data_IF_985456733360
#
_entry.id   IF_985456733360
#
_cell.length_a   1.000
_cell.length_b   1.000
_cell.length_c   1.000
_cell.angle_alpha   90.00
_cell.angle_beta   90.00
_cell.angle_gamma   90.00
#
_symmetry.space_group_name_H-M   'P 1'
#
loop_
_entity.id
_entity.type
_entity.pdbx_description
1 polymer ?
#
# COMPACT_ATOMS: atom_id res chain seq x y z
N UNK A 1 34.09 31.46 4.71
CA UNK A 1 32.25 31.75 3.94
C UNK A 1 32.27 30.49 4.52
N UNK A 2 31.26 29.81 5.50
CA UNK A 2 30.17 28.95 5.62
C UNK A 2 29.43 28.13 5.18
N UNK A 3 29.20 27.86 4.06
CA UNK A 3 28.47 27.45 3.38
C UNK A 3 26.82 26.91 4.37
N UNK A 4 25.83 27.29 4.37
CA UNK A 4 24.63 26.64 5.68
C UNK A 4 24.02 25.78 4.39
N UNK A 5 24.66 24.75 4.74
CA UNK A 5 23.70 23.26 4.74
C UNK A 5 22.52 24.00 5.00
N UNK A 6 20.85 24.29 4.28
CA UNK A 6 19.90 23.52 4.60
C UNK A 6 19.45 22.46 4.81
N UNK A 7 19.42 22.40 6.17
CA UNK A 7 18.87 21.23 7.05
C UNK A 7 17.05 21.28 6.38
N UNK A 8 17.58 20.31 5.34
CA UNK A 8 16.06 19.84 4.79
C UNK A 8 14.99 19.65 5.99
N UNK A 9 14.11 20.35 5.73
CA UNK A 9 12.98 20.61 6.99
C UNK A 9 12.57 19.06 6.80
N UNK A 10 12.30 18.44 7.92
CA UNK A 10 11.91 17.32 7.60
C UNK A 10 10.14 17.93 7.09
N UNK A 11 9.85 17.27 5.98
CA UNK A 11 7.94 17.37 5.42
C UNK A 11 7.34 16.91 6.56
N UNK A 12 6.48 17.77 7.34
CA UNK A 12 5.51 17.35 8.41
C UNK A 12 4.40 16.94 8.27
N UNK A 13 4.26 16.85 7.06
CA UNK A 13 2.73 16.60 6.21
C UNK A 13 2.82 14.93 6.48
N UNK A 14 4.34 14.73 5.71
CA UNK A 14 4.07 13.16 5.63
C UNK A 14 4.44 12.24 6.94
N UNK A 15 5.46 13.23 7.91
CA UNK A 15 5.51 12.34 8.93
C UNK A 15 3.73 12.02 9.39
N UNK A 16 2.94 13.41 9.44
CA UNK A 16 1.53 13.11 10.33
C UNK A 16 1.17 11.74 9.08
N UNK A 17 1.31 11.70 8.06
CA UNK A 17 0.61 11.12 7.41
C UNK A 17 1.16 9.77 7.80
N UNK A 18 2.27 9.07 7.91
CA UNK A 18 2.87 8.11 8.74
C UNK A 18 2.32 7.39 9.98
N UNK A 19 2.39 8.46 10.78
CA UNK A 19 1.65 7.97 11.90
C UNK A 19 0.33 7.65 12.19
N UNK A 20 -0.27 8.44 10.90
CA UNK A 20 -1.73 8.18 10.89
C UNK A 20 -2.15 7.07 10.30
N UNK A 21 -1.46 6.57 9.28
CA UNK A 21 -1.45 4.90 8.57
C UNK A 21 -1.00 4.11 9.57
N UNK A 22 0.18 4.01 10.70
CA UNK A 22 0.22 3.03 11.63
C UNK A 22 -0.89 2.91 12.33
N UNK A 23 -1.61 4.21 12.80
CA UNK A 23 -2.92 3.56 13.79
C UNK A 23 -3.73 2.79 13.16
N UNK A 24 -3.89 3.53 11.63
CA UNK A 24 -4.93 2.76 11.12
C UNK A 24 -4.72 0.82 10.67
N UNK A 25 -3.68 0.93 10.31
CA UNK A 25 -3.06 -0.67 10.39
C UNK A 25 -3.18 -1.32 11.51
N UNK A 26 -2.97 -0.86 12.53
CA UNK A 26 -2.94 -1.11 13.90
C UNK A 26 -4.16 -1.70 14.26
N UNK A 27 -5.37 -0.80 13.83
CA UNK A 27 -6.78 -1.07 14.01
C UNK A 27 -7.61 -2.12 13.08
N UNK A 28 -6.79 -2.27 12.09
CA UNK A 28 -6.93 -3.77 11.28
C UNK A 28 -6.76 -4.62 11.58
N UNK A 29 -5.98 -4.67 12.46
CA UNK A 29 -5.69 -6.13 13.20
C UNK A 29 -6.54 -6.34 14.06
N UNK A 30 -7.69 -5.37 14.71
CA UNK A 30 -8.48 -5.53 16.22
C UNK A 30 -9.40 -6.36 15.75
N UNK A 31 -10.05 -7.38 14.26
CA UNK A 31 -10.38 -8.48 14.90
C UNK A 31 -11.92 -7.67 14.34
N UNK A 32 -12.49 -8.72 15.24
CA UNK A 32 -13.99 -8.31 15.66
C UNK A 32 -14.09 -7.61 16.86
N UNK A 33 -13.25 -7.20 17.74
CA UNK A 33 -13.15 -6.25 18.88
C UNK A 33 -13.43 -4.89 17.84
N UNK A 34 -13.23 -4.33 17.05
CA UNK A 34 -12.94 -3.41 15.81
C UNK A 34 -13.31 -3.36 14.75
N UNK A 35 -12.20 -4.20 13.70
CA UNK A 35 -12.57 -3.86 12.34
C UNK A 35 -13.77 -4.42 11.88
N UNK A 36 -13.65 -6.02 11.71
CA UNK A 36 -14.98 -6.88 11.59
C UNK A 36 -16.18 -6.47 12.58
N UNK A 37 -16.27 -5.51 13.60
CA UNK A 37 -17.41 -5.40 14.61
C UNK A 37 -18.74 -5.73 13.57
N UNK A 38 -18.79 -4.96 12.38
CA UNK A 38 -20.23 -5.32 11.63
C UNK A 38 -20.57 -6.82 11.37
N UNK A 39 -19.57 -7.78 11.13
CA UNK A 39 -19.96 -8.86 11.44
C UNK A 39 -21.47 -9.19 12.74
N UNK A 40 -20.30 -8.78 13.78
CA UNK A 40 -21.25 -9.20 15.36
C UNK A 40 -22.62 -8.57 15.22
N UNK A 41 -22.53 -7.56 14.66
CA UNK A 41 -23.48 -6.58 15.26
C UNK A 41 -24.51 -5.65 13.77
N UNK A 42 -24.92 -6.52 13.11
CA UNK A 42 -26.13 -6.28 12.06
C UNK A 42 -26.98 -5.52 12.38
N UNK A 43 -27.87 -5.65 13.16
CA UNK A 43 -29.17 -5.19 14.09
C UNK A 43 -28.81 -3.91 14.48
N UNK A 44 -27.41 -3.23 14.71
CA UNK A 44 -27.06 -1.87 15.29
C UNK A 44 -27.58 -0.47 14.95
N UNK A 45 -28.04 0.24 14.88
CA UNK A 45 -28.45 1.66 14.66
C UNK A 45 -26.87 2.02 14.14
N UNK A 46 -25.82 1.77 14.68
CA UNK A 46 -24.20 2.31 14.27
C UNK A 46 -24.36 1.46 12.90
N UNK A 47 -24.81 0.34 12.68
CA UNK A 47 -23.94 -0.68 11.69
C UNK A 47 -23.98 0.04 10.39
N UNK A 48 -24.10 1.21 9.61
CA UNK A 48 -23.16 2.00 8.62
C UNK A 48 -21.93 2.36 8.68
N UNK A 49 -21.93 2.74 10.22
CA UNK A 49 -20.53 3.50 10.65
C UNK A 49 -20.08 2.18 10.85
N UNK A 50 -19.95 1.09 10.88
CA UNK A 50 -19.07 0.05 11.28
C UNK A 50 -18.80 -0.87 9.77
N UNK A 51 -19.58 -0.59 8.92
CA UNK A 51 -18.73 -0.73 7.70
C UNK A 51 -17.79 0.41 7.10
N UNK A 52 -18.55 1.72 6.96
CA UNK A 52 -17.53 2.67 6.65
C UNK A 52 -16.48 2.40 7.05
N UNK A 53 -15.73 2.26 8.59
CA UNK A 53 -14.82 2.31 8.92
C UNK A 53 -13.94 1.36 8.46
N UNK A 54 -13.94 0.04 8.30
CA UNK A 54 -12.68 -0.92 7.37
C UNK A 54 -12.85 -0.62 5.96
N UNK A 55 -13.84 0.82 5.10
CA UNK A 55 -13.05 0.68 3.77
C UNK A 55 -11.81 1.99 4.21
N UNK A 56 -12.33 2.97 5.00
CA UNK A 56 -11.27 4.04 5.39
C UNK A 56 -9.84 3.14 6.00
N UNK A 57 -9.84 2.29 6.83
CA UNK A 57 -8.72 2.05 7.13
C UNK A 57 -7.91 1.20 6.19
N UNK A 58 -8.65 0.53 5.51
CA UNK A 58 -8.14 -0.32 4.30
C UNK A 58 -6.53 0.96 3.42
N UNK A 59 -7.60 2.08 3.29
CA UNK A 59 -6.81 2.83 3.11
C UNK A 59 -5.01 3.47 3.42
N UNK A 60 -4.76 2.64 4.84
CA UNK A 60 -3.66 2.98 5.26
C UNK A 60 -2.12 2.53 4.11
N UNK A 61 -2.44 1.55 3.89
CA UNK A 61 -1.64 0.52 3.02
C UNK A 61 -1.17 1.38 1.82
N UNK A 62 -2.37 1.96 1.12
CA UNK A 62 -1.93 2.78 -0.50
C UNK A 62 -1.38 3.71 0.35
N UNK A 63 -1.74 4.65 1.17
CA UNK A 63 -0.86 5.97 1.76
C UNK A 63 0.76 5.16 1.70
N UNK A 64 1.03 4.51 2.66
CA UNK A 64 2.11 3.89 2.82
C UNK A 64 2.96 4.15 1.45
N UNK A 65 2.36 3.32 0.34
CA UNK A 65 2.97 3.18 -0.61
C UNK A 65 3.27 4.13 -1.40
N UNK A 66 2.40 5.16 -1.36
CA UNK A 66 2.17 7.05 -2.14
C UNK A 66 3.25 7.97 -1.13
N UNK A 67 3.74 7.45 -0.11
CA UNK A 67 4.57 8.54 0.91
C UNK A 67 6.15 7.87 0.40
N UNK A 68 6.13 6.45 -0.16
CA UNK A 68 7.41 6.00 -0.60
C UNK A 68 7.69 6.21 -1.41
N UNK A 69 6.51 6.42 -2.59
CA UNK A 69 6.89 6.65 -3.97
C UNK A 69 7.03 7.96 -3.98
N UNK A 70 7.12 8.96 -3.61
CA UNK A 70 7.00 10.56 -3.31
C UNK A 70 8.06 10.60 -2.81
N UNK A 71 9.16 10.17 -1.39
CA UNK A 71 10.45 10.44 -0.87
C UNK A 71 11.40 9.37 -1.91
N UNK A 72 11.50 7.82 -2.01
CA UNK A 72 11.94 7.25 -3.23
C UNK A 72 12.38 7.42 -4.34
N UNK A 73 11.28 7.61 -5.13
CA UNK A 73 11.38 7.86 -6.68
C UNK A 73 12.37 8.94 -7.59
N UNK A 74 12.07 10.09 -6.23
CA UNK A 74 12.80 11.19 -6.92
C UNK A 74 14.08 11.53 -6.86
N UNK A 75 15.04 9.82 -5.40
CA UNK A 75 16.18 10.03 -5.03
C UNK A 75 17.31 9.50 -5.96
N UNK A 76 18.50 10.21 -6.51
CA UNK A 76 19.27 9.40 -7.08
C UNK A 76 20.70 8.71 -6.36
N UNK A 77 20.22 7.54 -6.17
CA UNK A 77 21.08 6.76 -4.93
C UNK A 77 21.55 5.13 -6.11
N UNK A 78 23.18 5.20 -5.93
CA UNK A 78 23.33 4.00 -6.87
C UNK A 78 22.92 2.94 -6.22
N UNK A 79 22.89 1.40 -7.03
CA UNK A 79 22.01 0.22 -6.92
C UNK A 79 22.53 -0.34 -5.68
N UNK A 80 23.86 -0.35 -5.62
CA UNK A 80 24.63 -1.07 -4.23
C UNK A 80 23.92 0.29 -2.62
N UNK A 81 23.25 1.02 -3.31
CA UNK A 81 22.94 1.85 -1.98
C UNK A 81 21.58 1.21 -1.20
N UNK A 82 20.82 0.95 -3.11
CA UNK A 82 19.42 0.37 -2.61
C UNK A 82 19.41 -0.81 -2.10
N UNK A 83 20.74 -1.98 -2.52
CA UNK A 83 20.53 -3.42 -1.86
C UNK A 83 21.42 -3.58 -0.32
N UNK A 84 22.70 -2.59 -0.53
CA UNK A 84 23.33 -2.86 1.14
C UNK A 84 22.49 -1.68 2.46
N UNK A 85 21.88 -0.89 1.89
CA UNK A 85 21.02 0.00 3.09
C UNK A 85 19.86 0.15 3.15
N UNK A 86 19.39 -0.51 1.74
CA UNK A 86 17.70 -0.51 1.94
C UNK A 86 16.71 -1.54 2.28
N UNK A 87 17.60 -2.60 1.13
CA UNK A 87 16.64 -4.29 0.80
C UNK A 87 17.46 -5.30 2.10
N UNK A 88 18.49 -4.81 2.13
CA UNK A 88 19.12 -5.48 3.58
C UNK A 88 18.32 -5.30 5.11
N UNK A 89 18.25 -3.97 5.09
CA UNK A 89 17.36 -3.77 6.62
C UNK A 89 16.01 -4.27 6.29
N UNK A 90 15.40 -3.99 5.48
CA UNK A 90 14.14 -4.94 5.38
C UNK A 90 14.15 -6.47 5.57
N UNK A 91 15.17 -7.22 4.72
CA UNK A 91 15.65 -8.46 4.84
C UNK A 91 15.88 -8.74 6.48
N UNK A 92 16.45 -8.09 7.05
CA UNK A 92 16.83 -8.38 8.63
C UNK A 92 15.73 -8.33 9.42
N UNK A 93 14.58 -6.94 9.09
CA UNK A 93 13.60 -7.03 9.82
C UNK A 93 12.58 -8.24 9.56
N UNK A 94 12.32 -8.63 8.44
CA UNK A 94 11.25 -9.93 8.12
C UNK A 94 12.13 -11.37 8.94
N UNK A 95 13.14 -11.44 9.20
CA UNK A 95 13.75 -12.37 9.38
C UNK A 95 13.89 -12.40 11.09
N UNK A 96 14.30 -11.40 11.91
CA UNK A 96 14.23 -10.82 12.98
C UNK A 96 12.71 -11.21 13.54
N UNK A 97 11.68 -10.70 12.73
CA UNK A 97 10.34 -10.84 13.15
C UNK A 97 9.70 -12.17 12.97
N UNK A 98 10.38 -12.68 11.76
CA UNK A 98 10.12 -14.45 11.09
C UNK A 98 10.27 -15.29 12.48
N UNK A 99 11.75 -14.92 12.96
CA UNK A 99 11.56 -15.59 13.84
C UNK A 99 11.28 -16.05 15.29
N UNK A 100 11.09 -14.40 15.89
CA UNK A 100 10.22 -14.36 16.78
C UNK A 100 8.69 -15.03 17.06
N UNK A 101 7.78 -14.64 15.60
CA UNK A 101 6.83 -15.27 15.45
C UNK A 101 6.85 -16.43 15.19
N UNK A 102 7.16 -17.39 14.64
CA UNK A 102 8.52 -18.95 14.47
C UNK A 102 8.27 -19.20 15.92
N UNK A 103 9.39 -18.91 16.90
CA UNK A 103 9.31 -19.62 18.19
C UNK A 103 8.12 -18.79 19.39
N UNK A 104 7.03 -18.21 18.72
CA UNK A 104 5.93 -18.26 19.82
C UNK A 104 5.11 -19.22 19.45
N UNK A 105 5.07 -19.64 18.34
CA UNK A 105 3.84 -20.57 17.71
C UNK A 105 4.02 -21.65 17.31
N UNK A 106 5.48 -21.84 17.10
CA UNK A 106 6.15 -23.63 16.74
C UNK A 106 6.97 -24.25 17.05
N UNK A 107 7.35 -23.77 18.65
CA UNK A 107 8.03 -23.85 19.33
C UNK A 107 8.02 -25.28 20.12
N UNK A 108 6.70 -25.54 20.11
CA UNK A 108 6.20 -27.05 20.86
C UNK A 108 6.29 -27.87 20.10
N UNK A 109 6.29 -27.61 18.28
CA UNK A 109 6.16 -28.69 17.56
C UNK A 109 6.97 -29.52 18.02
N UNK A 110 7.25 -31.33 17.90
CA UNK A 110 8.10 -32.28 18.26
C UNK A 110 8.69 -32.63 16.59
N UNK A 111 9.68 -31.78 16.53
CA UNK A 111 10.79 -31.89 15.61
C UNK A 111 11.71 -31.56 16.11
N UNK A 112 12.60 -32.74 14.71
CA UNK A 112 14.68 -32.40 15.01
C UNK A 112 14.84 -31.35 14.81
N UNK A 113 16.07 -30.03 15.21
CA UNK A 113 16.46 -29.21 14.95
C UNK A 113 16.28 -28.68 13.50
N UNK A 114 16.78 -29.60 12.84
CA UNK A 114 17.22 -29.66 10.87
C UNK A 114 15.42 -29.35 10.30
N UNK A 115 14.72 -30.15 10.88
CA UNK A 115 13.10 -30.25 10.98
C UNK A 115 12.31 -28.53 11.38
N UNK A 116 12.95 -28.06 12.34
CA UNK A 116 12.42 -26.82 13.30
C UNK A 116 13.10 -25.74 11.72
N UNK A 117 14.40 -25.96 11.85
CA UNK A 117 14.85 -25.19 10.24
C UNK A 117 14.28 -25.16 9.13
N UNK A 118 14.27 -26.58 8.65
CA UNK A 118 12.99 -26.63 7.12
C UNK A 118 11.88 -25.89 7.29
N UNK A 119 10.94 -25.81 8.33
CA UNK A 119 9.78 -26.05 8.81
C UNK A 119 9.59 -23.67 8.59
N UNK A 120 11.21 -23.54 9.11
CA UNK A 120 11.14 -22.16 9.51
C UNK A 120 11.05 -21.17 8.12
N UNK A 121 12.19 -22.01 7.21
CA UNK A 121 12.90 -21.30 5.63
C UNK A 121 11.69 -21.30 5.04
N UNK A 122 10.72 -22.48 4.71
CA UNK A 122 9.48 -23.07 3.93
C UNK A 122 8.15 -21.96 4.51
N UNK A 123 7.89 -21.25 5.54
CA UNK A 123 6.98 -20.47 6.40
C UNK A 123 7.28 -19.38 5.80
N UNK A 124 8.70 -18.73 5.93
CA UNK A 124 9.40 -17.89 5.13
C UNK A 124 9.79 -17.67 3.99
N UNK A 125 9.76 -18.32 2.97
CA UNK A 125 9.60 -18.23 1.77
C UNK A 125 8.09 -18.25 1.19
N UNK A 126 7.35 -18.92 2.00
CA UNK A 126 5.72 -19.03 1.51
C UNK A 126 5.28 -17.78 1.56
N UNK A 127 5.72 -16.95 2.14
CA UNK A 127 4.90 -15.54 2.94
C UNK A 127 4.16 -16.04 4.40
N UNK A 128 3.98 -17.25 4.60
CA UNK A 128 2.67 -17.79 5.82
C UNK A 128 3.24 -17.73 6.96
N UNK A 129 4.24 -16.69 6.95
CA UNK A 129 4.57 -16.79 8.82
C UNK A 129 3.60 -15.84 9.00
N UNK A 130 3.36 -14.83 8.60
CA UNK A 130 1.94 -13.63 9.41
C UNK A 130 1.31 -12.87 7.99
N UNK A 131 -0.08 -12.60 8.31
CA UNK A 131 -0.55 -12.15 7.43
C UNK A 131 -0.01 -11.13 6.93
N UNK A 132 0.35 -10.41 8.34
CA UNK A 132 0.69 -8.78 7.96
C UNK A 132 1.83 -8.82 7.53
N UNK A 133 2.71 -9.78 7.06
CA UNK A 133 4.33 -9.32 6.66
C UNK A 133 4.05 -9.29 5.07
N UNK A 134 3.25 -9.80 4.38
CA UNK A 134 2.78 -9.62 3.00
C UNK A 134 3.21 -8.09 2.73
N UNK A 135 2.80 -7.13 3.40
CA UNK A 135 3.39 -5.85 2.50
C UNK A 135 4.88 -5.62 2.65
N UNK A 136 5.64 -5.97 3.69
CA UNK A 136 7.39 -6.32 3.34
C UNK A 136 7.43 -6.71 2.54
N UNK A 137 6.87 -7.66 1.76
CA UNK A 137 7.47 -8.37 0.76
C UNK A 137 7.28 -7.61 -0.31
N UNK A 138 6.28 -6.87 -0.91
CA UNK A 138 5.71 -6.26 -1.44
C UNK A 138 6.66 -5.13 -1.61
N UNK A 139 7.00 -4.15 -0.42
CA UNK A 139 7.99 -3.64 -0.43
C UNK A 139 9.43 -3.46 -0.99
N UNK A 140 9.75 -5.27 -0.66
CA UNK A 140 11.34 -5.46 -0.87
C UNK A 140 10.89 -5.44 -2.65
N UNK A 141 10.02 -6.09 -3.27
CA UNK A 141 9.54 -6.06 -4.76
C UNK A 141 9.93 -4.67 -5.20
N UNK A 142 9.54 -3.61 -4.88
CA UNK A 142 9.75 -2.55 -5.22
C UNK A 142 10.62 -2.00 -5.20
N UNK A 143 11.37 -1.96 -3.94
CA UNK A 143 12.87 -1.35 -3.71
C UNK A 143 13.70 -2.30 -4.90
N UNK A 144 13.28 -3.36 -5.36
CA UNK A 144 14.25 -4.00 -6.55
C UNK A 144 13.96 -3.43 -7.61
N UNK A 145 12.78 -3.16 -8.20
CA UNK A 145 12.36 -2.51 -9.22
C UNK A 145 12.63 -0.72 -9.33
N UNK A 146 13.10 -0.67 -7.87
CA UNK A 146 13.40 1.28 -7.53
C UNK A 146 14.30 1.98 -8.41
N UNK A 147 15.29 1.18 -9.28
CA UNK A 147 15.64 1.93 -10.66
C UNK A 147 15.21 2.08 -11.43
N UNK A 148 14.18 1.47 -11.92
CA UNK A 148 13.97 0.91 -13.68
C UNK A 148 12.19 1.88 -13.43
N UNK A 149 11.77 2.13 -11.90
CA UNK A 149 10.53 3.12 -11.35
C UNK A 149 11.17 4.67 -11.87
N UNK A 150 12.48 4.81 -11.33
CA UNK A 150 13.11 6.10 -11.45
C UNK A 150 13.37 6.22 -12.67
N UNK A 151 13.63 5.58 -13.39
CA UNK A 151 13.98 6.08 -14.95
C UNK A 151 12.69 5.94 -15.51
N UNK A 152 11.81 5.24 -15.38
CA UNK A 152 10.09 5.73 -15.94
C UNK A 152 9.36 6.80 -15.49
N UNK A 153 9.24 7.02 -14.40
CA UNK A 153 8.40 8.18 -13.57
C UNK A 153 9.29 9.80 -14.28
N UNK A 154 10.80 10.15 -14.20
CA UNK A 154 11.22 11.24 -15.13
C UNK A 154 11.04 11.66 -16.27
N UNK A 155 10.31 10.12 -17.37
CA UNK A 155 9.86 10.37 -18.35
C UNK A 155 8.42 10.61 -18.77
N UNK A 156 7.73 10.29 -17.80
CA UNK A 156 6.14 10.24 -17.46
C UNK A 156 6.10 12.27 -17.56
N UNK A 157 4.73 12.70 -18.82
CA UNK A 157 4.56 13.44 -18.82
C UNK A 157 3.35 13.30 -17.71
N UNK A 158 2.68 14.79 -17.33
CA UNK A 158 1.49 15.03 -16.53
C UNK A 158 0.20 14.47 -17.15
N UNK A 159 0.19 14.54 -18.54
CA UNK A 159 -0.89 13.95 -19.39
C UNK A 159 -0.57 11.74 -19.13
N UNK A 160 0.42 11.42 -19.29
CA UNK A 160 0.58 9.89 -19.18
C UNK A 160 0.46 9.70 -17.76
N UNK A 161 0.99 10.61 -16.52
CA UNK A 161 0.55 10.23 -15.19
C UNK A 161 -1.21 9.93 -15.40
N UNK A 162 -2.15 11.11 -15.58
CA UNK A 162 -3.36 11.43 -15.66
C UNK A 162 -3.97 10.14 -16.73
N UNK A 163 -3.42 9.69 -17.86
CA UNK A 163 -4.06 8.23 -18.05
C UNK A 163 -3.37 7.34 -17.82
N UNK A 164 -2.17 6.54 -16.78
CA UNK A 164 -2.30 6.04 -15.77
C UNK A 164 -3.43 5.96 -14.98
N UNK A 165 -3.98 7.12 -14.12
CA UNK A 165 -5.08 7.01 -13.46
C UNK A 165 -5.87 7.04 -14.10
N UNK A 166 -6.55 7.40 -15.57
CA UNK A 166 -7.74 6.45 -16.19
C UNK A 166 -7.46 5.37 -16.29
N UNK A 167 -6.76 4.92 -16.43
CA UNK A 167 -6.76 2.95 -16.79
C UNK A 167 -6.77 2.48 -15.34
N UNK A 168 -6.27 3.43 -14.26
CA UNK A 168 -6.41 2.29 -12.68
C UNK A 168 -8.30 2.43 -12.74
N UNK A 169 -8.64 3.93 -12.40
CA UNK A 169 -9.97 3.41 -12.68
C UNK A 169 -10.93 3.22 -13.71
N UNK A 170 -10.77 2.77 -14.21
CA UNK A 170 -11.16 2.33 -15.51
C UNK A 170 -11.50 0.54 -14.82
N UNK A 171 -10.09 0.25 -15.01
CA UNK A 171 -9.99 -1.33 -14.74
C UNK A 171 -10.23 -1.91 -13.32
N UNK A 172 -9.75 -1.09 -12.16
CA UNK A 172 -10.51 -1.46 -10.66
C UNK A 172 -11.10 -0.74 -10.18
N UNK A 173 -11.90 0.23 -10.81
CA UNK A 173 -13.47 1.03 -10.35
C UNK A 173 -14.17 0.46 -10.39
N UNK A 174 -14.50 1.08 -12.76
CA UNK A 174 -15.73 0.97 -12.79
C UNK A 174 -15.91 -0.66 -13.80
N UNK A 175 -15.29 -0.89 -14.24
CA UNK A 175 -14.88 -2.53 -14.40
C UNK A 175 -15.79 -3.49 -13.54
N UNK A 176 -15.03 -4.01 -11.85
CA UNK A 176 -16.06 -4.56 -11.16
C UNK A 176 -17.39 -4.01 -10.72
N UNK A 177 -17.57 -2.83 -10.67
CA UNK A 177 -18.95 -2.31 -10.44
C UNK A 177 -20.38 -2.40 -11.69
N UNK A 178 -19.29 -2.04 -13.16
CA UNK A 178 -20.06 -2.85 -14.36
C UNK A 178 -20.50 -3.93 -14.29
N UNK A 179 -19.50 -5.36 -13.89
CA UNK A 179 -19.44 -6.47 -13.90
C UNK A 179 -20.92 -6.86 -13.17
N UNK A 180 -20.79 -6.34 -11.62
CA UNK A 180 -21.31 -6.65 -10.48
C UNK A 180 -23.44 -6.14 -11.04
N UNK A 181 -23.23 -5.00 -11.63
CA UNK A 181 -24.54 -4.43 -11.58
C UNK A 181 -24.88 -5.51 -12.63
N UNK A 182 -24.21 -5.77 -13.85
CA UNK A 182 -25.07 -6.26 -15.41
C UNK A 182 -24.84 -7.90 -15.03
N UNK A 183 -23.98 -8.76 -14.76
CA UNK A 183 -23.64 -9.73 -14.74
C UNK A 183 -23.78 -10.09 -12.96
N UNK A 184 -24.18 -9.36 -12.11
CA UNK A 184 -24.75 -10.07 -11.05
C UNK A 184 -23.42 -11.10 -10.40
N UNK A 185 -22.12 -10.67 -10.50
CA UNK A 185 -20.83 -11.26 -10.19
C UNK A 185 -20.50 -13.30 -11.21
N UNK A 186 -21.96 -12.68 -12.10
CA UNK A 186 -21.58 -14.05 -12.75
C UNK A 186 -20.73 -14.10 -13.63
N UNK A 187 -20.15 -12.94 -13.81
CA UNK A 187 -19.05 -12.93 -15.42
C UNK A 187 -18.02 -11.49 -14.87
N UNK A 188 -16.72 -11.48 -15.25
CA UNK A 188 -16.03 -10.67 -15.24
C UNK A 188 -15.50 -10.53 -16.45
N UNK A 189 -14.63 -9.61 -16.35
CA UNK A 189 -13.57 -8.97 -17.62
C UNK A 189 -12.77 -10.19 -17.64
N UNK A 190 -12.11 -10.58 -18.80
CA UNK A 190 -10.80 -11.36 -19.47
C UNK A 190 -9.63 -10.95 -18.43
N UNK A 191 -9.06 -10.95 -17.51
CA UNK A 191 -8.07 -10.99 -16.93
C UNK A 191 -6.73 -10.28 -17.46
N UNK A 192 -6.53 -11.10 -18.80
CA UNK A 192 -5.30 -11.02 -19.41
C UNK A 192 -5.65 -9.65 -20.12
N UNK A 193 -6.40 -9.30 -20.15
CA UNK A 193 -6.46 -7.46 -21.14
C UNK A 193 -6.30 -6.31 -19.97
N UNK A 194 -6.45 -7.03 -18.27
CA UNK A 194 -5.60 -5.62 -17.49
C UNK A 194 -4.26 -5.20 -17.69
N UNK A 195 -4.16 -4.03 -17.67
CA UNK A 195 -2.73 -3.43 -17.56
C UNK A 195 -2.17 -3.77 -16.06
N UNK A 196 -0.97 -4.01 -16.53
CA UNK A 196 -0.24 -4.74 -15.47
C UNK A 196 0.35 -3.17 -14.42
N UNK A 197 0.66 -2.32 -14.86
CA UNK A 197 0.80 -1.00 -13.93
C UNK A 197 -0.53 -0.22 -13.47
N UNK A 198 -1.87 -0.05 -14.17
CA UNK A 198 -2.81 0.04 -13.65
C UNK A 198 -3.93 -1.08 -12.63
N UNK A 199 -3.18 -2.18 -12.75
CA UNK A 199 -4.25 -3.15 -11.86
C UNK A 199 -3.74 -3.25 -10.85
N UNK A 200 -1.93 -3.38 -10.91
CA UNK A 200 -0.66 -3.85 -9.50
C UNK A 200 -0.88 -2.60 -8.51
N UNK A 201 -2.18 -2.67 -7.94
CA UNK A 201 -2.18 -1.65 -6.90
C UNK A 201 -0.99 -0.87 -6.09
N UNK A 202 -0.17 -2.08 -5.81
CA UNK A 202 1.13 -1.22 -5.13
C UNK A 202 1.75 -0.40 -5.96
N UNK A 203 1.91 -0.78 -7.35
CA UNK A 203 2.88 -0.13 -8.35
C UNK A 203 2.44 1.21 -8.72
N UNK A 204 1.09 1.17 -8.91
CA UNK A 204 0.32 2.44 -9.40
C UNK A 204 0.58 3.62 -8.17
N UNK A 205 0.06 3.10 -6.77
CA UNK A 205 0.67 3.96 -5.66
C UNK A 205 1.39 4.35 -5.16
N UNK A 206 2.81 3.67 -5.57
CA UNK A 206 3.91 4.62 -5.62
C UNK A 206 4.14 5.31 -6.36
N UNK A 207 3.50 5.02 -7.89
CA UNK A 207 3.36 6.26 -9.10
C UNK A 207 2.78 7.22 -8.59
N UNK A 208 1.65 7.03 -8.23
CA UNK A 208 0.50 8.72 -7.73
C UNK A 208 1.20 9.13 -6.62
N UNK A 209 1.50 8.33 -5.58
CA UNK A 209 2.70 9.76 -4.50
C UNK A 209 3.62 10.24 -5.08
N UNK A 210 4.26 9.47 -6.05
CA UNK A 210 5.73 10.36 -6.75
C UNK A 210 5.04 11.98 -7.38
N UNK A 211 3.61 11.51 -8.57
CA UNK A 211 3.28 12.17 -9.42
C UNK A 211 2.55 13.23 -8.51
N UNK A 212 1.87 13.12 -7.45
CA UNK A 212 0.98 13.96 -6.47
C UNK A 212 2.49 15.02 -5.69
N UNK A 213 3.08 14.37 -4.89
CA UNK A 213 4.46 15.31 -4.25
C UNK A 213 5.10 16.01 -4.89
N UNK A 214 5.68 15.62 -6.62
CA UNK A 214 6.55 16.48 -7.46
C UNK A 214 6.61 16.67 -8.54
N UNK A 215 4.94 16.48 -9.26
CA UNK A 215 4.51 16.92 -10.44
C UNK A 215 3.47 17.48 -10.55
N UNK A 216 2.60 16.86 -9.51
CA UNK A 216 1.06 17.78 -10.06
C UNK A 216 0.87 19.46 -9.42
N UNK A 217 0.48 19.99 -10.26
CA UNK A 217 0.01 21.57 -10.57
C UNK A 217 -0.37 22.03 -8.90
N UNK A 218 0.05 22.64 -8.17
CA UNK A 218 0.33 23.11 -6.72
C UNK A 218 -1.71 24.10 -6.97
N UNK A 219 -2.01 24.40 -7.91
CA UNK A 219 -3.37 24.89 -8.56
C UNK A 219 -4.35 23.98 -8.85
N UNK A 220 -4.22 22.73 -8.85
CA UNK A 220 -5.08 21.80 -9.08
C UNK A 220 -5.85 21.32 -7.68
N UNK A 221 -4.87 22.01 -6.42
CA UNK A 221 -5.17 21.67 -4.93
C UNK A 221 -6.12 22.91 -4.60
N UNK A 222 -6.58 23.38 -5.00
CA UNK A 222 -7.89 24.04 -3.91
C UNK A 222 -8.67 23.12 -3.19
N UNK A 223 -8.85 24.27 -2.50
CA UNK A 223 -9.90 23.81 -1.19
C UNK A 223 -10.79 23.22 -2.43
N UNK A 224 -11.36 24.02 -3.42
CA UNK A 224 -12.74 23.76 -4.01
C UNK A 224 -12.33 21.47 -4.34
N UNK A 225 -11.87 21.58 -5.30
CA UNK A 225 -11.43 20.65 -6.44
C UNK A 225 -11.20 19.22 -4.89
N UNK A 226 -10.57 19.95 -3.71
CA UNK A 226 -10.22 18.92 -2.74
C UNK A 226 -11.53 18.02 -1.88
N UNK A 227 -12.30 19.60 -1.84
CA UNK A 227 -14.03 19.08 -0.90
C UNK A 227 -14.79 18.34 -2.29
N UNK A 228 -14.65 18.70 -3.88
CA UNK A 228 -15.21 17.73 -4.84
C UNK A 228 -14.80 16.18 -4.59
N UNK A 229 -13.55 16.14 -4.85
CA UNK A 229 -12.65 14.72 -5.06
C UNK A 229 -13.75 13.85 -3.22
N UNK A 230 -13.50 14.61 -2.28
CA UNK A 230 -14.01 13.91 -1.04
C UNK A 230 -15.45 13.30 -1.12
N UNK A 231 -15.79 14.44 -1.85
CA UNK A 231 -17.58 13.98 -1.83
C UNK A 231 -17.69 12.51 -3.08
N UNK A 232 -16.49 12.85 -3.88
CA UNK A 232 -16.85 11.81 -4.89
C UNK A 232 -16.52 10.37 -4.18
N UNK A 233 -15.46 10.38 -3.38
CA UNK A 233 -15.15 9.29 -2.87
C UNK A 233 -15.75 8.69 -1.49
N UNK A 234 -16.68 9.69 -0.64
CA UNK A 234 -17.58 8.99 0.31
C UNK A 234 -18.90 8.38 -0.35
N UNK A 235 -19.14 9.26 -1.56
CA UNK A 235 -20.30 8.79 -2.68
C UNK A 235 -19.48 7.33 -3.63
N UNK A 236 -18.77 7.20 -3.72
CA UNK A 236 -18.23 6.24 -3.46
C UNK A 236 -18.51 4.76 -2.98
N UNK A 237 -17.92 5.21 -1.88
CA UNK A 237 -17.37 3.86 -0.80
C UNK A 237 -19.14 3.67 0.08
N UNK A 238 -20.24 4.51 -0.51
CA UNK A 238 -21.41 4.73 -0.18
C UNK A 238 -22.07 3.89 -1.49
N UNK A 239 -21.73 3.53 -2.27
CA UNK A 239 -22.32 2.46 -3.48
C UNK A 239 -21.79 1.46 -3.65
N UNK A 240 -20.96 0.77 -3.07
CA UNK A 240 -20.01 0.26 -3.17
C UNK A 240 -20.40 -0.73 -1.85
#
# INVERSE_FOLDING_TARGET
>A
MISSESKKGKKLHIEFLRFFCIWLVMFTHTSTAGFSLYLLRPESFFFPFYIAVPFWVKTAVPIFFMISGALLLKKEEPISVIFKKRIWRFAQIIFIFSLINYLYFYHGLNLSFFGHLSKFFTLMYSSNMATAYYFLYIYIGFLLMLPLWRILVRHMTNQLFLYLIALNLFFVGFIPIFSFLIFKGTADINWFINPILAVSEPSFYFILGYWIENVLPIHWLTKRNLLYLGMAAIAGTMIA
#
